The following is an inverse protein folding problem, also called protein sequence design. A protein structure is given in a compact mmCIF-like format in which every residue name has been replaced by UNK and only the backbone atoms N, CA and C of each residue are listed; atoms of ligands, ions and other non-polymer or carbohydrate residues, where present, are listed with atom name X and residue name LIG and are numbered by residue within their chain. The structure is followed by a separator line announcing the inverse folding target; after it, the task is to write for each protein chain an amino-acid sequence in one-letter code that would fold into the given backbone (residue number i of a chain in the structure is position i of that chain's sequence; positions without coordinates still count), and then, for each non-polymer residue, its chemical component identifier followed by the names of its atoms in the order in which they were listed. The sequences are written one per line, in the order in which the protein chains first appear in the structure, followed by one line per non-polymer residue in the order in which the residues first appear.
data_IF_098601295030
#
_entry.id   IF_098601295030
#
_cell.length_a   1.000
_cell.length_b   1.000
_cell.length_c   1.000
_cell.angle_alpha   90.00
_cell.angle_beta   90.00
_cell.angle_gamma   90.00
#
_symmetry.space_group_name_H-M   'P 1'
#
loop_
_entity.id
_entity.type
_entity.pdbx_description
1 polymer ?
#
# COMPACT_ATOMS: atom_id res chain seq x y z
N UNK A 1 -18.85 35.99 -15.30
CA UNK A 1 -17.50 35.52 -15.46
C UNK A 1 -16.81 35.84 -13.88
N UNK A 2 -16.70 37.27 -13.28
CA UNK A 2 -16.63 37.37 -11.98
C UNK A 2 -17.55 37.12 -10.90
N UNK A 3 -18.24 36.83 -10.75
CA UNK A 3 -19.29 36.01 -9.67
C UNK A 3 -18.37 34.68 -9.25
N UNK A 4 -18.07 34.37 -10.64
CA UNK A 4 -17.14 32.43 -10.88
C UNK A 4 -15.78 32.81 -9.91
N UNK A 5 -15.00 34.19 -10.31
CA UNK A 5 -14.21 34.19 -10.26
C UNK A 5 -13.67 34.29 -8.73
N UNK A 6 -14.82 35.45 -8.16
CA UNK A 6 -14.59 35.72 -6.72
C UNK A 6 -15.20 34.67 -5.88
N UNK A 7 -15.70 33.48 -6.47
CA UNK A 7 -15.99 32.72 -5.45
C UNK A 7 -14.83 31.54 -5.47
N UNK A 8 -14.27 31.78 -6.08
CA UNK A 8 -12.45 30.75 -6.36
C UNK A 8 -12.09 31.42 -5.28
N UNK A 9 -11.74 32.57 -5.25
CA UNK A 9 -10.63 33.57 -4.27
C UNK A 9 -11.40 33.45 -2.73
N UNK A 10 -12.57 33.44 -3.09
CA UNK A 10 -13.41 33.07 -1.13
C UNK A 10 -13.30 31.65 -1.16
N UNK A 11 -13.08 30.97 -2.07
CA UNK A 11 -13.35 29.14 -1.34
C UNK A 11 -11.67 29.00 -1.27
N UNK A 12 -10.71 30.18 -1.82
CA UNK A 12 -9.11 29.74 -1.68
C UNK A 12 -8.79 30.14 -0.14
N UNK A 13 -9.62 31.22 0.29
CA UNK A 13 -9.87 31.96 1.56
C UNK A 13 -10.22 31.29 2.69
N UNK A 14 -11.09 30.93 2.19
CA UNK A 14 -12.35 29.80 3.63
C UNK A 14 -12.29 28.51 2.94
N UNK A 15 -11.14 27.62 2.80
CA UNK A 15 -11.03 26.49 2.93
C UNK A 15 -10.40 25.91 3.92
N UNK A 16 -11.21 25.46 5.42
CA UNK A 16 -11.15 25.36 6.43
C UNK A 16 -11.31 24.23 6.85
N UNK A 17 -11.83 23.27 6.40
CA UNK A 17 -12.49 22.06 6.61
C UNK A 17 -11.38 20.73 6.92
N UNK A 18 -10.15 21.14 6.50
CA UNK A 18 -9.19 20.31 6.93
C UNK A 18 -8.42 20.68 8.60
N UNK A 19 -8.71 22.14 8.57
CA UNK A 19 -8.34 22.40 9.83
C UNK A 19 -9.23 21.53 10.90
N UNK A 20 -10.51 21.90 10.67
CA UNK A 20 -11.70 21.66 11.80
C UNK A 20 -11.45 19.95 11.86
N UNK A 21 -11.44 19.60 10.68
CA UNK A 21 -11.48 18.17 11.10
C UNK A 21 -10.20 17.10 12.02
N UNK A 22 -8.82 17.81 11.45
CA UNK A 22 -7.71 17.76 12.78
C UNK A 22 -7.79 18.08 13.75
N UNK A 23 -8.67 19.35 13.86
CA UNK A 23 -8.77 19.91 15.70
C UNK A 23 -9.16 18.93 16.16
N UNK A 24 -10.75 18.44 15.52
CA UNK A 24 -11.52 17.79 16.28
C UNK A 24 -11.24 16.28 16.67
N UNK A 25 -10.21 15.88 15.65
CA UNK A 25 -9.17 14.42 16.11
C UNK A 25 -8.49 14.79 17.43
N UNK A 26 -7.53 15.61 17.46
CA UNK A 26 -6.56 16.53 18.54
C UNK A 26 -7.50 17.08 19.48
N UNK A 27 -8.91 17.58 19.26
CA UNK A 27 -9.32 17.93 21.11
C UNK A 27 -10.25 16.18 21.36
N UNK A 28 -10.61 15.66 20.67
CA UNK A 28 -11.29 14.43 21.17
C UNK A 28 -10.44 12.91 21.57
N UNK A 29 -9.18 13.58 21.12
CA UNK A 29 -7.94 12.85 22.02
C UNK A 29 -7.39 13.55 23.22
N UNK A 30 -7.02 14.74 23.17
CA UNK A 30 -7.24 15.82 24.26
C UNK A 30 -8.02 15.59 25.29
N UNK A 31 -9.28 15.83 25.35
CA UNK A 31 -10.67 15.83 26.40
C UNK A 31 -10.17 14.32 27.21
N UNK A 32 -10.45 14.67 28.35
CA UNK A 32 -10.34 13.33 29.54
C UNK A 32 -11.31 12.56 28.98
N UNK A 33 -12.70 12.79 29.73
CA UNK A 33 -13.68 11.85 29.78
C UNK A 33 -14.64 11.82 28.93
N UNK A 34 -15.45 13.28 27.69
CA UNK A 34 -16.12 13.26 27.00
C UNK A 34 -15.96 13.00 25.82
N UNK A 35 -14.45 12.67 25.57
CA UNK A 35 -13.81 12.40 24.32
C UNK A 35 -14.61 13.23 23.13
N UNK A 36 -14.88 12.79 21.68
CA UNK A 36 -16.25 12.84 20.99
C UNK A 36 -17.32 13.60 21.43
N UNK A 37 -17.83 13.75 22.84
CA UNK A 37 -19.04 14.26 23.36
C UNK A 37 -18.70 15.76 23.32
N UNK A 38 -16.89 15.95 23.95
CA UNK A 38 -16.58 17.38 24.28
C UNK A 38 -17.42 19.00 23.67
N UNK A 39 -17.79 19.56 24.29
CA UNK A 39 -18.20 20.86 23.81
C UNK A 39 -17.61 21.33 22.66
N UNK A 40 -16.38 21.60 22.45
CA UNK A 40 -15.65 21.93 21.45
C UNK A 40 -15.86 21.25 20.32
N UNK A 41 -15.50 19.61 20.35
CA UNK A 41 -16.03 18.77 19.37
C UNK A 41 -16.98 18.43 18.34
N UNK A 42 -18.60 18.87 19.58
CA UNK A 42 -19.47 19.12 19.23
C UNK A 42 -19.91 20.86 18.58
N UNK A 43 -19.10 21.59 18.85
CA UNK A 43 -19.12 23.06 18.04
C UNK A 43 -18.39 22.34 16.75
N UNK A 44 -17.34 21.50 16.61
CA UNK A 44 -16.77 21.32 15.67
C UNK A 44 -17.40 20.72 14.73
N UNK A 45 -18.10 19.86 14.84
CA UNK A 45 -19.10 19.12 13.97
C UNK A 45 -19.62 19.85 13.24
N UNK A 46 -20.26 20.45 13.91
CA UNK A 46 -21.25 21.97 13.28
C UNK A 46 -20.56 22.35 12.59
N UNK A 47 -19.53 23.34 12.81
CA UNK A 47 -18.75 24.36 11.74
C UNK A 47 -18.09 23.25 10.79
N UNK A 48 -17.90 22.01 10.56
CA UNK A 48 -17.65 21.08 9.56
C UNK A 48 -18.49 20.78 8.51
N UNK A 49 -19.56 21.07 9.19
CA UNK A 49 -21.22 21.03 8.46
C UNK A 49 -20.81 22.01 7.85
N UNK A 50 -21.09 23.06 8.22
CA UNK A 50 -21.21 24.51 7.95
C UNK A 50 -20.34 24.16 6.45
N UNK A 51 -18.81 23.93 6.73
CA UNK A 51 -18.26 24.17 5.84
C UNK A 51 -18.10 23.66 4.97
N UNK A 52 -19.07 22.20 4.59
CA UNK A 52 -18.89 21.39 3.47
C UNK A 52 -19.48 22.27 3.04
N UNK A 53 -21.23 22.57 3.23
CA UNK A 53 -22.28 23.40 2.54
C UNK A 53 -21.82 24.65 2.16
N UNK A 54 -20.29 25.09 2.14
CA UNK A 54 -20.16 26.13 1.98
C UNK A 54 -20.36 26.80 0.35
N UNK A 55 -19.17 25.71 -0.55
CA UNK A 55 -19.57 25.39 -1.85
C UNK A 55 -20.92 25.92 -2.28
N UNK A 56 -21.60 25.76 -1.91
CA UNK A 56 -23.20 25.19 -2.39
C UNK A 56 -24.25 27.16 -1.86
N UNK A 57 -23.81 27.10 -0.54
CA UNK A 57 -24.32 27.96 0.64
C UNK A 57 -23.90 29.35 0.46
N UNK A 58 -22.66 29.63 -0.19
CA UNK A 58 -22.00 31.09 -0.22
C UNK A 58 -21.75 31.35 1.20
N UNK A 59 -21.68 30.18 2.68
CA UNK A 59 -21.79 31.45 3.59
C UNK A 59 -19.85 30.74 4.29
N UNK A 60 -19.63 31.66 4.20
CA UNK A 60 -17.45 30.51 4.63
C UNK A 60 -17.94 30.70 6.21
N UNK A 61 -17.26 29.44 6.79
CA UNK A 61 -16.85 29.50 8.53
C UNK A 61 -15.59 30.11 8.41
N UNK A 62 -15.88 31.32 9.30
CA UNK A 62 -14.80 32.09 10.44
C UNK A 62 -13.52 31.23 11.28
N UNK A 63 -12.78 31.51 10.41
CA UNK A 63 -11.55 30.72 11.45
C UNK A 63 -11.20 30.88 12.70
N UNK A 64 -11.98 32.30 13.41
CA UNK A 64 -12.06 32.49 14.98
C UNK A 64 -12.87 31.68 15.53
N UNK A 65 -13.80 31.34 14.80
CA UNK A 65 -15.11 30.06 15.33
C UNK A 65 -14.57 29.37 15.73
N UNK A 66 -13.18 28.87 15.06
CA UNK A 66 -13.16 27.37 15.41
C UNK A 66 -12.16 27.40 16.87
N UNK A 67 -12.80 26.52 17.79
CA UNK A 67 -11.93 26.52 18.66
C UNK A 67 -10.70 25.91 18.83
N UNK A 68 -9.95 26.33 19.78
CA UNK A 68 -8.70 25.96 20.22
C UNK A 68 -8.59 25.09 20.95
N UNK A 69 -6.75 24.30 20.62
CA UNK A 69 -6.84 22.91 21.36
C UNK A 69 -6.69 23.15 22.59
N UNK A 70 -6.88 22.14 23.48
CA UNK A 70 -6.76 21.87 24.93
C UNK A 70 -5.23 22.60 25.79
N UNK A 71 -4.11 21.47 24.56
CA UNK A 71 -3.21 22.22 25.06
C UNK A 71 -2.74 22.04 24.05
N UNK A 72 -1.33 22.84 23.82
CA UNK A 72 -0.39 22.64 22.47
C UNK A 72 0.88 21.26 21.87
N UNK A 73 0.55 20.72 23.12
CA UNK A 73 1.11 19.14 22.41
C UNK A 73 0.23 18.68 21.89
N UNK A 74 0.94 17.97 20.68
CA UNK A 74 -0.38 16.74 19.97
C UNK A 74 -0.13 15.18 20.14
N UNK A 75 -1.27 14.75 20.01
CA UNK A 75 -1.08 13.37 20.23
C UNK A 75 -0.07 12.48 18.84
N UNK A 76 0.70 11.88 19.36
CA UNK A 76 1.72 11.20 18.49
C UNK A 76 1.79 10.51 16.82
N UNK A 77 0.14 10.04 16.81
CA UNK A 77 -0.20 9.69 15.77
C UNK A 77 -0.30 11.32 14.91
N UNK A 78 -0.44 12.20 15.02
CA UNK A 78 -0.08 12.83 14.76
C UNK A 78 1.06 13.76 14.08
N UNK A 79 2.16 13.18 14.59
CA UNK A 79 3.73 13.38 13.60
C UNK A 79 3.51 13.41 12.53
N UNK A 80 4.61 14.13 11.96
CA UNK A 80 4.67 14.06 10.99
C UNK A 80 5.96 13.04 10.65
N UNK A 81 5.84 11.68 9.66
CA UNK A 81 6.26 10.73 9.95
C UNK A 81 7.48 10.86 10.01
N UNK A 82 8.73 11.99 9.27
CA UNK A 82 10.07 12.50 9.29
C UNK A 82 10.09 13.17 10.79
N UNK A 83 9.22 13.17 11.71
CA UNK A 83 9.67 13.74 13.07
C UNK A 83 9.89 12.92 14.00
N UNK A 84 10.92 12.94 14.74
CA UNK A 84 10.96 11.61 15.69
C UNK A 84 10.25 12.10 17.15
N UNK A 85 9.77 11.33 17.65
CA UNK A 85 8.19 11.52 18.47
C UNK A 85 8.87 11.36 20.05
N UNK A 86 9.87 11.23 19.86
CA UNK A 86 11.06 11.96 21.41
C UNK A 86 10.82 13.66 21.33
N UNK A 87 10.36 14.39 20.59
CA UNK A 87 10.26 15.98 20.77
C UNK A 87 9.10 16.29 21.91
N UNK A 88 9.30 16.99 22.87
CA UNK A 88 7.98 17.57 23.46
C UNK A 88 7.23 18.36 23.03
N UNK A 89 7.22 18.27 21.61
CA UNK A 89 5.82 18.69 21.24
C UNK A 89 5.03 17.49 20.75
N UNK A 90 4.83 16.23 21.04
CA UNK A 90 4.01 15.14 21.07
C UNK A 90 3.99 14.21 22.24
N UNK A 91 2.81 13.56 22.28
CA UNK A 91 2.39 13.05 23.92
C UNK A 91 2.15 11.56 22.99
N UNK A 92 2.17 10.74 23.98
CA UNK A 92 1.54 9.22 23.40
C UNK A 92 0.31 8.94 23.88
N UNK A 93 -0.77 9.13 22.69
CA UNK A 93 -2.32 8.94 22.98
C UNK A 93 -2.62 7.88 23.54
N UNK A 94 -3.42 7.71 24.37
CA UNK A 94 -4.18 6.21 25.32
C UNK A 94 -5.41 5.90 24.62
N UNK A 95 -5.72 6.65 23.48
CA UNK A 95 -7.13 6.18 22.76
C UNK A 95 -6.80 5.41 21.71
N UNK A 96 -8.05 4.63 21.29
CA UNK A 96 -7.72 3.60 19.93
C UNK A 96 -6.82 3.78 19.28
N UNK A 97 -7.25 5.27 18.31
CA UNK A 97 -5.97 5.76 17.15
C UNK A 97 -4.36 6.02 17.41
N UNK A 98 -4.24 6.25 18.69
CA UNK A 98 -2.20 5.87 19.15
C UNK A 98 -2.26 4.62 19.56
N UNK A 99 -3.21 3.65 19.97
CA UNK A 99 -2.77 2.24 19.95
C UNK A 99 -2.32 1.49 18.95
N UNK A 100 -3.58 1.73 17.62
CA UNK A 100 -3.16 1.26 16.69
C UNK A 100 -2.26 2.04 15.83
N UNK A 101 -1.85 3.05 15.78
CA UNK A 101 -0.86 4.03 15.15
C UNK A 101 0.50 2.88 15.73
N UNK A 102 0.31 2.89 16.96
CA UNK A 102 1.83 2.00 17.29
C UNK A 102 2.30 0.38 16.87
N UNK A 103 0.99 -0.11 16.93
CA UNK A 103 0.68 -1.77 16.87
C UNK A 103 1.14 -2.22 15.34
N UNK A 104 1.46 -1.51 14.71
CA UNK A 104 2.15 -1.80 13.26
C UNK A 104 3.26 -0.73 12.95
N UNK A 105 4.82 -1.49 12.93
CA UNK A 105 5.51 -0.65 12.53
C UNK A 105 5.99 -1.37 10.96
N UNK A 106 5.85 -0.72 10.30
CA UNK A 106 6.46 -0.64 8.40
C UNK A 106 7.29 -0.42 8.55
N UNK A 107 8.50 -1.74 8.36
CA UNK A 107 9.89 -1.51 8.36
C UNK A 107 9.74 -0.91 6.94
N UNK A 108 10.58 0.55 6.89
CA UNK A 108 11.21 1.78 6.67
C UNK A 108 11.81 0.75 5.23
N UNK A 109 12.15 0.09 4.22
CA UNK A 109 12.90 -0.38 3.63
C UNK A 109 14.30 0.14 3.60
N UNK A 110 14.76 -0.14 4.55
CA UNK A 110 16.20 0.09 4.35
C UNK A 110 17.13 -0.54 2.69
N UNK A 111 17.15 0.71 1.93
CA UNK A 111 17.84 0.28 0.65
C UNK A 111 18.36 -1.23 0.94
N UNK A 112 18.23 -1.76 -0.20
CA UNK A 112 18.50 -3.39 -0.35
C UNK A 112 20.11 -3.72 0.03
N UNK A 113 20.55 -2.58 0.05
CA UNK A 113 22.41 -2.59 -0.14
C UNK A 113 23.16 -2.63 1.51
N UNK A 114 22.29 -2.18 2.40
CA UNK A 114 23.08 -2.20 3.74
C UNK A 114 22.75 -3.57 4.90
N UNK A 115 21.25 -4.40 4.05
CA UNK A 115 21.57 -5.31 4.84
C UNK A 115 22.48 -6.76 4.49
N UNK A 116 23.00 -6.57 3.44
CA UNK A 116 24.36 -7.96 3.17
C UNK A 116 25.63 -7.39 4.33
N UNK A 117 25.66 -6.35 5.11
CA UNK A 117 26.72 -5.80 6.70
C UNK A 117 26.05 -5.76 7.85
N UNK A 118 24.64 -5.98 7.71
CA UNK A 118 23.64 -5.74 8.81
C UNK A 118 23.40 -6.98 9.95
N UNK A 119 23.43 -7.95 8.44
CA UNK A 119 22.62 -8.73 9.20
C UNK A 119 23.75 -10.28 9.49
N UNK A 120 25.15 -10.27 9.60
CA UNK A 120 26.37 -10.53 10.15
C UNK A 120 26.32 -9.65 11.99
N UNK A 121 25.95 -8.65 12.29
CA UNK A 121 26.31 -8.07 13.49
C UNK A 121 25.07 -8.42 14.55
N UNK A 122 23.70 -8.95 13.61
CA UNK A 122 22.24 -9.43 14.36
C UNK A 122 22.08 -10.58 14.90
N UNK A 123 23.09 -11.53 14.78
CA UNK A 123 22.90 -12.92 15.42
C UNK A 123 23.52 -12.99 16.55
N UNK A 124 23.77 -12.01 17.08
CA UNK A 124 24.03 -11.84 18.29
C UNK A 124 23.23 -11.63 19.86
N UNK A 125 22.33 -10.78 19.30
CA UNK A 125 21.98 -9.68 20.31
C UNK A 125 20.06 -10.21 19.94
N UNK A 126 19.30 -10.66 21.25
CA UNK A 126 17.65 -10.78 21.84
C UNK A 126 17.16 -11.09 20.95
N UNK A 127 16.41 -12.02 21.10
CA UNK A 127 15.56 -12.24 22.29
C UNK A 127 14.56 -11.36 22.21
N UNK A 128 13.65 -10.69 21.72
CA UNK A 128 12.33 -10.41 21.83
C UNK A 128 11.08 -11.00 21.06
N UNK A 129 10.08 -12.26 21.19
CA UNK A 129 9.36 -12.72 20.69
C UNK A 129 8.68 -11.40 20.48
N UNK A 130 8.46 -11.50 18.80
CA UNK A 130 7.17 -10.26 18.40
C UNK A 130 5.52 -11.35 18.30
N UNK A 131 4.82 -11.05 18.80
CA UNK A 131 3.69 -12.36 19.36
C UNK A 131 3.02 -11.57 17.63
N UNK A 132 3.37 -11.13 16.56
CA UNK A 132 2.80 -10.53 15.34
C UNK A 132 3.22 -11.22 13.73
N UNK A 133 4.23 -12.19 13.88
CA UNK A 133 4.99 -12.53 13.21
C UNK A 133 4.81 -13.70 12.56
N UNK A 134 4.39 -14.29 13.30
CA UNK A 134 3.65 -16.08 13.47
C UNK A 134 2.31 -16.09 12.30
N UNK A 135 1.54 -14.94 12.08
CA UNK A 135 0.34 -15.09 11.25
C UNK A 135 0.04 -14.93 9.56
N UNK A 136 1.60 -14.31 9.02
CA UNK A 136 1.66 -13.68 7.76
C UNK A 136 2.95 -15.42 7.45
N UNK A 137 3.46 -15.69 8.02
CA UNK A 137 4.64 -17.01 7.83
C UNK A 137 3.78 -17.71 6.81
N UNK A 138 2.50 -17.85 7.80
CA UNK A 138 1.71 -19.09 7.07
C UNK A 138 1.23 -18.88 5.62
N UNK A 139 1.29 -17.69 5.42
CA UNK A 139 0.90 -17.49 3.68
C UNK A 139 2.43 -17.91 2.62
N UNK A 140 2.85 -19.32 3.03
CA UNK A 140 3.88 -19.67 2.46
C UNK A 140 3.15 -20.65 1.23
N UNK A 141 3.81 -19.95 -0.25
CA UNK A 141 3.48 -20.88 -1.65
C UNK A 141 3.02 -22.34 -1.29
N UNK A 142 4.08 -22.68 -0.01
CA UNK A 142 3.85 -24.20 0.28
C UNK A 142 2.37 -24.57 0.31
N UNK A 143 1.32 -23.78 1.14
CA UNK A 143 0.43 -23.95 1.39
C UNK A 143 -0.55 -23.50 0.23
N UNK A 144 -0.43 -23.32 -0.65
CA UNK A 144 -1.18 -22.40 -1.36
C UNK A 144 -0.75 -23.50 -2.56
N UNK A 145 0.00 -23.98 -2.89
CA UNK A 145 0.40 -24.80 -4.24
C UNK A 145 -0.40 -26.28 -4.18
N UNK A 146 -0.21 -27.06 -2.52
CA UNK A 146 -0.75 -28.31 -2.84
C UNK A 146 -2.56 -28.06 -2.64
N UNK A 147 -3.21 -26.87 -2.61
CA UNK A 147 -4.43 -26.29 -2.86
C UNK A 147 -5.14 -26.30 -4.11
N UNK A 148 -3.94 -25.42 -4.87
CA UNK A 148 -4.22 -24.98 -6.08
C UNK A 148 -4.30 -26.52 -7.44
N UNK A 149 -2.97 -27.11 -6.82
CA UNK A 149 -3.26 -28.62 -8.14
C UNK A 149 -4.42 -29.36 -7.45
N UNK A 150 -4.78 -29.47 -6.31
CA UNK A 150 -6.43 -30.18 -6.08
C UNK A 150 -7.34 -29.65 -7.02
N UNK A 151 -7.24 -28.23 -6.70
CA UNK A 151 -7.99 -26.99 -7.48
C UNK A 151 -8.29 -28.02 -8.95
N UNK A 152 -7.16 -27.40 -9.34
CA UNK A 152 -6.92 -27.58 -11.04
C UNK A 152 -6.89 -29.30 -11.57
N UNK A 153 -6.66 -30.00 -10.74
CA UNK A 153 -6.59 -31.64 -10.92
C UNK A 153 -8.01 -32.15 -11.44
N UNK A 154 -8.89 -31.45 -10.71
CA UNK A 154 -10.98 -31.50 -10.41
C UNK A 154 -11.34 -31.56 -12.22
N UNK A 155 -10.48 -30.66 -13.52
CA UNK A 155 -11.13 -29.51 -14.26
C UNK A 155 -10.83 -31.16 -14.99
N UNK A 156 -9.73 -32.10 -15.09
CA UNK A 156 -9.59 -33.05 -16.16
C UNK A 156 -8.68 -32.71 -16.79
N UNK A 157 -7.51 -31.12 -16.33
CA UNK A 157 -6.29 -31.10 -17.26
C UNK A 157 -5.12 -31.52 -16.78
N UNK A 158 -4.83 -32.46 -17.77
CA UNK A 158 -3.83 -33.59 -17.30
C UNK A 158 -2.64 -32.41 -17.02
N UNK A 159 -2.13 -32.08 -15.56
CA UNK A 159 -1.41 -31.40 -15.44
C UNK A 159 -0.14 -32.04 -15.16
N UNK A 160 -0.39 -33.25 -15.42
CA UNK A 160 0.81 -34.49 -15.87
C UNK A 160 1.46 -35.07 -17.24
N UNK A 161 0.43 -33.99 -18.08
CA UNK A 161 1.20 -33.91 -19.36
C UNK A 161 2.54 -32.95 -19.57
N UNK A 162 3.48 -33.69 -19.71
CA UNK A 162 5.20 -32.92 -19.57
C UNK A 162 4.50 -31.51 -20.50
N UNK A 163 4.84 -30.66 -20.52
CA UNK A 163 4.74 -29.31 -21.06
C UNK A 163 5.14 -29.37 -22.27
N UNK A 164 5.19 -29.13 -23.34
CA UNK A 164 6.44 -29.04 -24.81
C UNK A 164 7.17 -27.82 -24.50
N UNK A 165 8.55 -28.41 -24.65
CA UNK A 165 9.80 -27.24 -24.48
C UNK A 165 9.33 -25.65 -25.14
N UNK A 166 7.89 -26.08 -26.30
CA UNK A 166 8.07 -24.62 -26.74
C UNK A 166 6.85 -23.97 -25.61
N UNK A 167 6.14 -24.28 -25.15
CA UNK A 167 5.19 -24.04 -23.80
C UNK A 167 6.50 -23.36 -22.73
N UNK A 168 6.97 -24.27 -22.03
CA UNK A 168 7.86 -23.87 -21.19
C UNK A 168 8.76 -22.45 -21.14
N UNK A 169 9.23 -22.91 -22.63
CA UNK A 169 9.80 -21.36 -23.32
C UNK A 169 9.37 -20.20 -23.06
N UNK A 170 7.98 -20.25 -24.11
CA UNK A 170 6.72 -18.74 -23.81
C UNK A 170 6.68 -18.59 -22.93
N UNK A 171 6.52 -19.38 -21.49
CA UNK A 171 5.98 -18.90 -20.22
C UNK A 171 6.96 -18.55 -19.73
N UNK A 172 8.76 -19.05 -19.82
CA UNK A 172 9.68 -18.11 -19.17
C UNK A 172 9.95 -17.12 -19.88
N UNK A 173 9.52 -17.01 -21.18
CA UNK A 173 9.90 -15.25 -21.73
C UNK A 173 8.99 -14.33 -21.34
N UNK A 174 7.36 -15.03 -20.92
CA UNK A 174 6.35 -13.88 -20.27
C UNK A 174 6.69 -13.59 -19.28
N UNK A 175 7.43 -14.31 -18.54
CA UNK A 175 7.79 -14.05 -16.68
C UNK A 175 9.07 -13.30 -17.24
N UNK A 176 10.56 -13.46 -17.57
CA UNK A 176 11.44 -12.62 -18.00
C UNK A 176 10.94 -11.07 -18.15
N UNK A 177 10.04 -10.92 -18.93
CA UNK A 177 9.20 -9.33 -19.55
C UNK A 177 8.59 -9.07 -18.34
N UNK A 178 7.68 -9.68 -17.51
CA UNK A 178 7.15 -9.01 -16.63
C UNK A 178 8.03 -8.99 -15.20
N UNK A 179 8.52 -9.52 -15.37
CA UNK A 179 9.98 -9.46 -13.92
C UNK A 179 10.97 -7.71 -14.53
N UNK A 180 10.92 -8.03 -15.92
CA UNK A 180 11.50 -6.30 -15.93
C UNK A 180 11.21 -5.35 -16.85
N UNK A 181 10.00 -5.25 -16.85
CA UNK A 181 8.84 -4.24 -16.60
C UNK A 181 8.60 -4.35 -15.93
N UNK A 182 8.44 -5.16 -14.29
CA UNK A 182 8.05 -4.88 -13.08
C UNK A 182 9.27 -4.00 -12.39
N UNK A 183 10.32 -4.58 -12.42
CA UNK A 183 11.04 -4.10 -12.15
C UNK A 183 11.72 -2.48 -12.96
N UNK A 184 11.81 -2.00 -14.13
CA UNK A 184 11.60 -0.61 -14.57
C UNK A 184 10.68 -0.14 -13.89
N UNK A 185 9.02 -0.43 -13.07
CA UNK A 185 8.07 0.58 -12.64
C UNK A 185 8.98 0.12 -11.66
N UNK A 186 9.23 -0.33 -10.66
CA UNK A 186 9.62 -0.05 -9.23
C UNK A 186 10.82 1.07 -9.53
N UNK A 187 11.89 0.65 -10.14
CA UNK A 187 13.11 2.06 -10.26
C UNK A 187 12.53 3.26 -10.81
N UNK A 188 11.59 3.54 -11.50
CA UNK A 188 10.85 4.63 -12.02
C UNK A 188 10.23 5.42 -11.24
N UNK A 189 9.38 4.50 -10.06
CA UNK A 189 8.45 5.30 -9.23
C UNK A 189 8.98 5.62 -7.65
N UNK A 190 10.10 5.07 -7.07
CA UNK A 190 10.79 5.47 -6.37
C UNK A 190 10.45 6.72 -5.35
N UNK A 191 10.78 6.89 -4.43
CA UNK A 191 10.98 8.38 -4.16
C UNK A 191 12.62 8.41 -3.79
N UNK A 192 13.05 7.60 -3.68
CA UNK A 192 14.31 7.53 -3.48
C UNK A 192 15.46 8.19 -4.73
N UNK A 193 16.59 9.00 -4.62
CA UNK A 193 17.81 9.64 -5.76
C UNK A 193 18.74 8.52 -5.79
N UNK A 194 18.72 7.17 -5.04
CA UNK A 194 19.79 6.57 -4.89
C UNK A 194 19.98 5.67 -6.02
N UNK A 195 21.41 5.58 -6.56
CA UNK A 195 21.17 5.16 -7.92
C UNK A 195 20.94 3.53 -8.53
N UNK A 196 20.89 2.80 -6.72
CA UNK A 196 20.41 1.43 -6.77
C UNK A 196 18.96 1.33 -5.75
N UNK A 197 18.35 2.35 -6.16
CA UNK A 197 17.29 2.27 -4.89
C UNK A 197 15.70 1.89 -6.56
N UNK A 198 14.91 0.85 -5.69
CA UNK A 198 13.92 0.46 -6.48
C UNK A 198 12.75 0.08 -5.61
N UNK A 199 11.73 0.01 -5.91
CA UNK A 199 10.33 -0.52 -4.48
C UNK A 199 10.76 -2.13 -4.52
N UNK A 200 10.15 -2.47 -3.69
CA UNK A 200 9.93 -4.04 -3.66
C UNK A 200 8.76 -4.20 -4.18
N UNK A 201 8.78 -5.97 -4.51
CA UNK A 201 7.83 -6.54 -5.27
C UNK A 201 6.26 -6.20 -4.54
N UNK A 202 6.60 -6.39 -3.07
CA UNK A 202 5.10 -6.24 -2.60
C UNK A 202 4.20 -4.63 -2.62
N UNK A 203 5.29 -3.64 -2.44
CA UNK A 203 5.45 -2.16 -2.56
C UNK A 203 4.30 -2.02 -4.27
N UNK A 204 4.65 -2.78 -5.02
CA UNK A 204 4.75 -2.59 -6.19
C UNK A 204 3.21 -3.37 -6.89
N UNK A 205 2.73 -4.84 -5.76
CA UNK A 205 1.64 -5.09 -6.32
C UNK A 205 0.50 -4.66 -5.34
N UNK A 206 0.88 -3.96 -4.45
CA UNK A 206 0.08 -3.44 -3.12
C UNK A 206 -0.34 -1.93 -3.51
N UNK A 207 0.60 -1.51 -4.59
CA UNK A 207 0.83 -0.05 -5.25
C UNK A 207 0.80 0.90 -3.61
N UNK A 208 1.72 0.89 -2.85
CA UNK A 208 1.76 1.75 -1.65
C UNK A 208 3.07 1.84 -1.79
N UNK A 209 3.79 3.04 -0.91
CA UNK A 209 5.21 3.24 -0.87
C UNK A 209 5.66 3.31 0.11
N UNK A 210 6.30 2.38 0.91
CA UNK A 210 6.44 2.60 2.30
C UNK A 210 7.23 3.80 3.26
N UNK A 211 8.43 4.14 2.25
CA UNK A 211 9.04 5.35 2.67
C UNK A 211 8.79 6.58 2.84
N UNK A 212 9.15 6.63 4.26
CA UNK A 212 8.77 7.84 4.61
C UNK A 212 9.33 9.33 4.19
N UNK A 213 9.01 10.42 3.72
CA UNK A 213 8.92 11.40 3.00
C UNK A 213 8.35 12.78 3.67
N UNK A 214 9.10 14.09 3.69
CA UNK A 214 8.98 15.22 4.06
C UNK A 214 7.45 15.63 3.33
N UNK A 215 7.27 14.70 2.00
CA UNK A 215 6.55 15.28 0.61
C UNK A 215 5.49 14.27 0.67
N UNK A 216 4.51 14.43 1.38
CA UNK A 216 3.40 13.57 0.86
C UNK A 216 2.72 13.22 -0.19
N UNK A 217 2.27 14.96 -0.62
CA UNK A 217 1.25 14.55 -1.67
C UNK A 217 2.11 14.24 -3.11
N UNK A 218 3.38 14.45 -3.02
CA UNK A 218 4.85 13.33 -3.98
C UNK A 218 4.42 11.80 -3.74
N UNK A 219 4.44 11.89 -2.90
CA UNK A 219 4.49 10.36 -2.53
C UNK A 219 2.83 9.94 -3.23
N UNK A 220 2.55 10.24 -2.84
CA UNK A 220 0.51 10.36 -3.50
C UNK A 220 0.61 10.21 -5.17
N UNK A 221 1.08 10.86 -5.62
CA UNK A 221 1.58 11.19 -7.20
C UNK A 221 2.09 9.87 -7.78
N UNK A 222 3.12 9.53 -6.86
CA UNK A 222 3.96 8.15 -7.14
C UNK A 222 3.37 7.07 -7.01
N UNK A 223 2.69 7.06 -5.71
CA UNK A 223 1.86 5.68 -5.44
C UNK A 223 0.85 5.27 -6.87
N UNK A 224 0.10 6.85 -7.26
CA UNK A 224 -0.74 6.79 -8.76
C UNK A 224 -0.44 6.14 -9.78
N UNK A 225 0.95 6.77 -10.16
CA UNK A 225 1.79 6.14 -11.33
C UNK A 225 2.09 4.76 -11.14
N UNK A 226 2.27 4.47 -9.84
CA UNK A 226 2.87 3.34 -9.73
C UNK A 226 1.76 2.19 -10.05
N UNK A 227 0.59 2.20 -9.30
CA UNK A 227 -0.67 1.51 -9.59
C UNK A 227 -1.11 1.43 -10.96
N UNK A 228 -1.09 2.65 -11.64
CA UNK A 228 -1.53 2.97 -13.40
C UNK A 228 -0.63 1.61 -13.79
N UNK A 229 0.58 1.62 -13.62
CA UNK A 229 1.63 1.11 -14.52
C UNK A 229 1.45 -0.57 -14.31
N UNK A 230 1.27 -0.72 -13.15
CA UNK A 230 1.23 -2.31 -12.51
C UNK A 230 0.03 -2.84 -13.09
N UNK A 231 -1.26 -2.19 -12.97
CA UNK A 231 -2.37 -2.34 -13.79
C UNK A 231 -2.35 -2.95 -14.64
N UNK A 232 -1.66 -1.92 -15.99
CA UNK A 232 -1.39 -2.15 -17.43
C UNK A 232 -0.20 -3.53 -17.43
N UNK A 233 0.67 -3.62 -16.61
CA UNK A 233 1.68 -4.67 -16.73
C UNK A 233 0.79 -6.05 -16.21
N UNK A 234 -0.09 -6.40 -14.99
CA UNK A 234 -0.46 -7.31 -15.22
C UNK A 234 -1.70 -7.58 -15.96
N UNK A 235 -2.54 -6.52 -16.14
CA UNK A 235 -3.61 -6.98 -17.51
C UNK A 235 -2.59 -7.02 -19.07
N UNK A 236 -1.84 -6.51 -19.04
CA UNK A 236 -1.27 -7.58 -20.46
C UNK A 236 -0.59 -8.85 -20.43
N UNK A 237 -0.05 -9.36 -19.11
CA UNK A 237 0.42 -10.21 -18.99
C UNK A 237 -0.59 -11.67 -19.10
N UNK A 238 -1.76 -10.93 -17.96
CA UNK A 238 -3.17 -11.81 -18.60
C UNK A 238 -3.82 -12.17 -19.52
N UNK A 239 -4.03 -11.10 -20.27
CA UNK A 239 -3.97 -10.96 -21.93
C UNK A 239 -3.06 -12.24 -22.36
N UNK A 240 -1.77 -11.96 -22.69
CA UNK A 240 -0.95 -13.00 -22.95
C UNK A 240 -0.95 -13.91 -22.41
N UNK A 241 -1.40 -14.61 -21.12
CA UNK A 241 -1.26 -15.92 -20.92
C UNK A 241 -2.72 -16.66 -21.41
N UNK A 242 -3.97 -16.13 -21.03
CA UNK A 242 -5.15 -16.38 -21.77
C UNK A 242 -5.09 -16.47 -23.14
N UNK A 243 -4.65 -15.50 -23.96
CA UNK A 243 -4.42 -15.77 -25.36
C UNK A 243 -5.99 -15.38 -25.89
N UNK A 244 -6.40 -14.55 -27.21
CA UNK A 244 -8.03 -14.70 -27.38
C UNK A 244 -8.29 -15.90 -28.26
N UNK A 245 -7.47 -16.72 -28.71
CA UNK A 245 -8.38 -17.80 -29.26
C UNK A 245 -8.61 -19.21 -28.63
N UNK A 246 -7.66 -19.03 -27.02
CA UNK A 246 -8.10 -19.76 -26.37
C UNK A 246 -9.31 -20.96 -25.75
N UNK A 247 -9.23 -22.39 -25.92
CA UNK A 247 -9.92 -22.75 -24.86
C UNK A 247 -9.77 -22.25 -23.43
N UNK A 248 -10.86 -22.13 -22.86
CA UNK A 248 -10.81 -22.45 -21.44
C UNK A 248 -9.82 -23.59 -20.62
N UNK A 249 -9.68 -24.49 -20.89
CA UNK A 249 -8.48 -25.42 -20.80
C UNK A 249 -7.47 -25.54 -21.11
N UNK A 250 -7.08 -24.69 -22.33
CA UNK A 250 -5.63 -24.20 -22.58
C UNK A 250 -5.36 -22.81 -21.86
N UNK A 251 -6.05 -21.90 -21.65
CA UNK A 251 -6.22 -20.75 -20.62
C UNK A 251 -5.27 -21.42 -19.25
N UNK A 252 -5.74 -22.43 -18.68
CA UNK A 252 -6.00 -22.83 -17.35
C UNK A 252 -4.63 -23.25 -17.49
N UNK A 253 -4.26 -24.61 -18.34
CA UNK A 253 -3.47 -25.16 -18.43
C UNK A 253 -1.90 -23.94 -18.54
N UNK A 254 -1.84 -23.01 -19.55
CA UNK A 254 -1.04 -22.27 -19.45
C UNK A 254 -0.73 -21.43 -18.19
N UNK A 255 -1.90 -21.01 -17.25
CA UNK A 255 -2.26 -20.23 -16.39
C UNK A 255 -1.22 -21.06 -15.12
N UNK A 256 -1.48 -22.86 -15.00
CA UNK A 256 -0.87 -23.71 -14.46
C UNK A 256 0.65 -24.11 -14.15
N UNK A 257 1.07 -23.83 -15.74
CA UNK A 257 2.54 -23.63 -16.13
C UNK A 257 3.11 -22.40 -15.59
N UNK A 258 2.69 -21.10 -15.90
CA UNK A 258 3.14 -19.79 -14.91
C UNK A 258 3.09 -19.72 -13.29
N UNK A 259 1.95 -20.56 -13.34
CA UNK A 259 2.01 -21.12 -11.47
C UNK A 259 3.43 -21.51 -11.12
N UNK A 260 3.65 -22.77 -11.88
CA UNK A 260 4.47 -23.39 -11.50
C UNK A 260 5.94 -22.92 -11.27
N UNK A 261 6.51 -22.08 -12.45
CA UNK A 261 7.32 -21.52 -12.79
C UNK A 261 7.90 -20.45 -11.59
N UNK A 262 6.91 -19.70 -11.22
CA UNK A 262 6.63 -18.75 -10.44
C UNK A 262 6.88 -19.12 -8.82
N UNK A 263 6.58 -20.70 -8.59
CA UNK A 263 7.14 -21.39 -7.61
C UNK A 263 8.37 -21.72 -7.68
N UNK A 264 8.82 -22.24 -8.54
CA UNK A 264 10.06 -22.52 -8.68
C UNK A 264 11.52 -21.63 -8.75
N UNK A 265 10.98 -20.20 -9.28
CA UNK A 265 11.64 -18.62 -9.04
C UNK A 265 11.51 -18.15 -8.02
N UNK A 266 10.78 -18.71 -6.92
CA UNK A 266 10.20 -18.01 -6.11
C UNK A 266 11.22 -18.42 -4.76
N UNK A 267 11.75 -19.94 -4.88
CA UNK A 267 12.58 -20.50 -3.96
C UNK A 267 13.90 -20.38 -4.00
N UNK A 268 14.37 -19.88 -5.61
CA UNK A 268 15.65 -18.91 -5.82
C UNK A 268 15.70 -17.71 -5.77
N UNK A 269 14.53 -16.77 -5.28
CA UNK A 269 14.31 -15.70 -4.39
C UNK A 269 14.67 -15.05 -5.67
N UNK A 270 13.98 -15.49 -7.09
CA UNK A 270 13.92 -14.32 -8.37
C UNK A 270 13.06 -13.10 -7.99
N UNK A 271 13.72 -11.71 -8.66
CA UNK A 271 12.63 -10.86 -8.32
C UNK A 271 11.55 -10.41 -9.25
N UNK A 272 10.40 -10.51 -8.91
CA UNK A 272 8.75 -10.72 -9.56
C UNK A 272 8.66 -12.30 -9.75
N UNK A 273 8.90 -13.31 -9.46
CA UNK A 273 8.52 -14.64 -9.15
C UNK A 273 7.29 -14.68 -8.11
N UNK A 274 7.05 -13.98 -7.05
CA UNK A 274 6.13 -13.94 -6.37
C UNK A 274 4.55 -13.32 -6.81
N UNK A 275 4.81 -12.29 -7.27
CA UNK A 275 4.37 -11.65 -7.80
C UNK A 275 3.68 -11.69 -9.36
N UNK A 276 4.08 -12.56 -10.27
CA UNK A 276 3.99 -13.19 -11.01
C UNK A 276 3.72 -14.77 -10.79
N UNK A 277 3.55 -15.19 -9.50
CA UNK A 277 2.79 -16.29 -8.82
C UNK A 277 0.91 -15.85 -8.88
N UNK A 278 1.17 -14.46 -7.89
CA UNK A 278 -0.14 -13.95 -7.62
C UNK A 278 -0.81 -13.43 -9.16
N UNK A 279 -0.46 -13.41 -10.13
CA UNK A 279 -0.54 -12.98 -11.73
C UNK A 279 -1.09 -14.41 -12.35
N UNK A 280 -0.68 -15.38 -12.44
CA UNK A 280 -1.19 -16.75 -12.48
C UNK A 280 -1.90 -17.12 -11.88
N UNK A 281 -2.10 -17.57 -10.21
CA UNK A 281 -3.12 -17.53 -9.79
C UNK A 281 -4.57 -16.98 -9.91
N UNK A 282 -4.22 -15.22 -10.20
CA UNK A 282 -5.73 -14.95 -10.55
C UNK A 282 -6.26 -15.44 -12.09
N UNK A 283 -5.49 -15.64 -12.54
CA UNK A 283 -5.66 -16.28 -14.22
C UNK A 283 -6.17 -17.65 -14.14
N UNK A 284 -5.85 -18.72 -13.25
CA UNK A 284 -6.35 -19.87 -13.01
C UNK A 284 -7.72 -19.46 -12.24
N UNK A 285 -8.23 -18.69 -11.34
CA UNK A 285 -9.59 -18.80 -11.12
C UNK A 285 -10.35 -18.10 -12.27
N UNK A 286 -10.04 -17.13 -13.09
CA UNK A 286 -10.88 -16.62 -14.38
C UNK A 286 -10.94 -17.60 -15.50
N UNK A 287 -10.01 -18.28 -15.59
CA UNK A 287 -10.33 -19.57 -16.70
C UNK A 287 -11.56 -20.59 -16.53
#
# INVERSE_FOLDING_TARGET
MNDVADFVVDFMNFDVLGIIAINWLIIADQSSDLSIFDKDCLTLSQLHSDAVDFPKSGQPVEIDKIPRLKFKAKPDWNAPETVKLESAKYYESQRAIGRLFRAIDLPAVKIVQQNKRARRRRQRQADRKDVTDSSLSDLSFDSIDERLYEHVAQFGINIADEATSDEEEAIDQLFQRYANDLRSICATTTLSQARAAMLTEEEAIVGTIVQKTSQPRKRKDHMAKLREKTEFLVKGIREEMARDDDTAEMALHRAWLAWDLAYQKQKEKVFGAKSFGWVAMGAIFEA
#
